data_IF_328902908389
#
_entry.id   IF_328902908389
#
_cell.length_a   1.000
_cell.length_b   1.000
_cell.length_c   1.000
_cell.angle_alpha   90.00
_cell.angle_beta   90.00
_cell.angle_gamma   90.00
#
_symmetry.space_group_name_H-M   'P 1'
#
loop_
_entity.id
_entity.type
_entity.pdbx_description
1 polymer ?
#
# COMPACT_ATOMS: atom_id res chain seq x y z
N UNK A 1 12.84 6.58 0.30
CA UNK A 1 12.26 7.77 -0.44
C UNK A 1 11.86 7.01 -1.42
N UNK A 2 10.65 7.01 -2.12
CA UNK A 2 10.08 6.55 -3.12
C UNK A 2 10.58 5.48 -3.98
N UNK A 3 10.23 3.86 -3.68
CA UNK A 3 10.70 2.86 -3.96
C UNK A 3 9.95 1.79 -3.93
N UNK A 4 10.73 0.79 -4.82
CA UNK A 4 10.19 -0.32 -5.57
C UNK A 4 10.95 -1.52 -4.46
N UNK A 5 9.45 -2.35 -4.25
CA UNK A 5 9.61 -3.70 -3.28
C UNK A 5 9.91 -4.67 -4.12
N UNK A 6 11.01 -4.98 -4.97
CA UNK A 6 10.56 -6.55 -5.63
C UNK A 6 10.48 -8.13 -4.56
N UNK A 7 9.75 -9.04 -5.30
CA UNK A 7 9.72 -10.50 -4.30
C UNK A 7 10.69 -10.59 -3.59
N UNK A 8 11.73 -10.50 -3.89
CA UNK A 8 13.39 -10.88 -3.11
C UNK A 8 13.47 -10.21 -1.94
N UNK A 9 12.90 -9.07 -1.73
CA UNK A 9 12.95 -7.73 -0.75
C UNK A 9 13.17 -9.03 0.98
N UNK A 10 11.67 -9.55 0.84
CA UNK A 10 10.96 -10.22 2.04
C UNK A 10 11.61 -11.90 1.68
N UNK A 11 11.37 -12.48 0.82
CA UNK A 11 10.83 -14.01 0.31
C UNK A 11 12.25 -14.15 -0.48
N UNK A 12 13.24 -15.23 0.17
CA UNK A 12 13.94 -15.69 0.00
C UNK A 12 14.01 -16.23 -1.75
N UNK A 13 14.74 -16.52 -2.77
CA UNK A 13 14.58 -17.20 -3.69
C UNK A 13 13.20 -17.04 -5.16
N UNK A 14 12.99 -15.46 -4.76
CA UNK A 14 11.72 -15.06 -5.45
C UNK A 14 12.77 -13.68 -6.28
N UNK A 15 11.90 -13.75 -7.58
CA UNK A 15 12.20 -12.72 -7.96
C UNK A 15 12.83 -11.31 -7.52
N UNK A 16 14.33 -10.94 -8.05
CA UNK A 16 15.04 -9.37 -8.40
C UNK A 16 14.11 -8.21 -9.30
N UNK A 17 14.77 -7.56 -8.61
CA UNK A 17 13.99 -6.17 -9.55
C UNK A 17 13.68 -6.66 -10.51
N UNK A 18 15.38 -6.60 -11.52
CA UNK A 18 15.74 -6.62 -12.93
C UNK A 18 14.57 -7.83 -13.66
N UNK A 19 14.30 -8.88 -12.75
CA UNK A 19 13.27 -9.78 -13.49
C UNK A 19 11.71 -9.61 -13.59
N UNK A 20 11.49 -8.43 -13.37
CA UNK A 20 10.06 -8.13 -13.78
C UNK A 20 9.80 -7.36 -15.03
N UNK A 21 9.00 -8.10 -15.81
CA UNK A 21 8.65 -7.86 -16.94
C UNK A 21 8.41 -6.25 -17.03
N UNK A 22 8.86 -5.83 -17.98
CA UNK A 22 8.44 -3.83 -17.95
C UNK A 22 7.06 -3.69 -18.13
N UNK A 23 5.97 -4.95 -18.89
CA UNK A 23 4.23 -5.00 -18.68
C UNK A 23 4.30 -4.86 -17.29
N UNK A 24 4.63 -5.72 -16.91
CA UNK A 24 4.38 -5.77 -15.01
C UNK A 24 4.32 -4.17 -14.24
N UNK A 25 4.84 -3.21 -14.89
CA UNK A 25 5.26 -2.02 -14.23
C UNK A 25 4.65 -0.76 -15.26
N UNK A 26 3.80 -0.89 -15.53
CA UNK A 26 2.52 -0.25 -16.40
C UNK A 26 1.34 -0.67 -16.08
N UNK A 27 0.67 -0.22 -15.28
CA UNK A 27 -0.41 -0.60 -15.01
C UNK A 27 -1.23 0.60 -15.03
N UNK A 28 -3.12 0.39 -15.05
CA UNK A 28 -3.79 1.19 -14.68
C UNK A 28 -3.94 1.61 -13.25
N UNK A 29 -4.39 3.03 -12.95
CA UNK A 29 -3.75 2.95 -11.42
C UNK A 29 -5.25 3.00 -11.08
N UNK A 30 -5.76 2.91 -9.54
CA UNK A 30 -6.84 3.02 -8.92
C UNK A 30 -6.22 2.98 -7.61
N UNK A 31 -7.22 4.72 -7.38
CA UNK A 31 -6.78 5.29 -5.93
C UNK A 31 -7.52 5.23 -4.83
N UNK A 32 -7.32 4.31 -3.63
CA UNK A 32 -8.34 4.47 -2.86
C UNK A 32 -8.19 5.78 -1.49
N UNK A 33 -9.08 6.72 -1.90
CA UNK A 33 -8.47 7.90 -0.80
C UNK A 33 -9.27 6.86 0.67
N UNK A 34 -8.76 7.05 1.98
CA UNK A 34 -9.03 7.41 2.98
C UNK A 34 -8.31 7.96 3.99
N UNK A 35 -7.83 8.99 2.96
CA UNK A 35 -6.93 10.44 3.71
C UNK A 35 -7.89 11.16 5.01
N UNK A 36 -9.07 11.25 5.18
CA UNK A 36 -10.02 11.89 6.22
C UNK A 36 -10.04 11.06 7.34
N UNK A 37 -10.17 9.36 7.53
CA UNK A 37 -10.30 8.76 8.36
C UNK A 37 -9.13 8.27 8.91
N UNK A 38 -7.82 8.45 7.94
CA UNK A 38 -6.46 8.33 8.39
C UNK A 38 -6.22 9.47 9.47
N UNK A 39 -6.86 11.02 8.97
CA UNK A 39 -6.47 12.26 9.30
C UNK A 39 -7.10 11.73 11.26
N UNK A 40 -8.42 11.06 11.27
CA UNK A 40 -8.93 11.22 12.66
C UNK A 40 -8.08 9.99 13.34
N UNK A 41 -7.53 9.09 12.66
CA UNK A 41 -7.18 8.03 13.45
C UNK A 41 -5.44 7.62 12.67
N UNK A 42 -4.39 7.68 13.17
CA UNK A 42 -3.02 7.59 12.79
C UNK A 42 -3.05 5.84 12.64
N UNK A 43 -3.36 4.92 13.33
CA UNK A 43 -3.91 3.84 13.10
C UNK A 43 -4.42 2.92 12.06
N UNK A 44 -5.16 3.73 11.31
CA UNK A 44 -6.32 3.31 10.58
C UNK A 44 -5.58 2.31 9.72
N UNK A 45 -6.57 1.10 9.46
CA UNK A 45 -6.67 -0.29 8.77
C UNK A 45 -7.39 -0.31 7.72
N UNK A 46 -6.66 -0.44 6.72
CA UNK A 46 -7.43 -0.48 5.29
C UNK A 46 -7.74 -1.93 5.14
N UNK A 47 -9.39 -2.24 5.36
CA UNK A 47 -9.36 -3.83 5.50
C UNK A 47 -10.29 -4.17 4.33
N UNK A 48 -10.76 -5.48 4.41
CA UNK A 48 -11.72 -6.14 3.06
C UNK A 48 -12.82 -5.34 3.18
N UNK A 49 -13.60 -5.20 4.26
CA UNK A 49 -14.54 -4.58 4.19
C UNK A 49 -14.88 -3.18 3.82
N UNK A 50 -13.66 -2.23 4.33
CA UNK A 50 -13.56 -1.12 3.40
C UNK A 50 -13.70 -1.01 1.92
N UNK A 51 -12.75 -2.10 1.25
CA UNK A 51 -12.87 -2.59 0.08
C UNK A 51 -14.03 -2.30 -0.67
N UNK A 52 -15.23 -3.40 0.28
CA UNK A 52 -16.08 -4.00 -0.59
C UNK A 52 -17.44 -2.38 -0.47
N UNK A 53 -17.06 -1.89 0.47
CA UNK A 53 -17.67 -0.70 0.25
C UNK A 53 -17.45 0.83 -0.49
N UNK A 54 -16.19 0.23 -1.07
CA UNK A 54 -15.64 1.20 -1.94
C UNK A 54 -15.99 0.93 -3.35
N UNK A 55 -15.98 -0.47 -3.53
CA UNK A 55 -16.60 -1.25 -4.84
C UNK A 55 -17.92 -1.37 -4.79
N UNK A 56 -19.10 -0.93 -4.03
CA UNK A 56 -20.39 -0.74 -3.97
C UNK A 56 -20.61 0.60 -4.48
N UNK A 57 -19.59 1.92 -4.36
CA UNK A 57 -19.68 3.54 -5.11
C UNK A 57 -19.32 3.34 -5.86
N UNK A 58 -18.07 2.29 -6.18
CA UNK A 58 -16.92 3.26 -7.38
C UNK A 58 -16.83 1.78 -8.55
N UNK A 59 -17.58 0.66 -8.37
CA UNK A 59 -17.12 -0.82 -9.12
C UNK A 59 -16.71 -1.56 -8.64
N UNK A 60 -16.77 -2.48 -8.99
CA UNK A 60 -15.74 -3.90 -8.71
C UNK A 60 -14.11 -3.17 -9.22
N UNK A 61 -13.14 -3.63 -8.37
CA UNK A 61 -11.59 -3.25 -8.34
C UNK A 61 -10.94 -4.71 -9.45
N UNK A 62 -10.94 -4.19 -11.15
CA UNK A 62 -10.56 -5.06 -12.25
C UNK A 62 -9.16 -5.69 -12.45
N UNK A 63 -8.83 -6.45 -12.44
CA UNK A 63 -7.95 -7.49 -11.93
C UNK A 63 -6.42 -6.73 -13.00
N UNK A 64 -5.65 -6.82 -13.06
CA UNK A 64 -4.01 -6.29 -14.06
C UNK A 64 -4.04 -5.02 -13.32
N UNK A 65 -4.51 -4.92 -12.35
CA UNK A 65 -4.47 -3.18 -11.90
C UNK A 65 -3.58 -3.03 -10.45
N UNK A 66 -3.12 -1.96 -10.42
CA UNK A 66 -2.09 -1.37 -9.65
C UNK A 66 -3.60 -0.56 -8.69
N UNK A 67 -3.25 -1.20 -7.17
CA UNK A 67 -4.57 -0.16 -6.26
C UNK A 67 -3.54 0.80 -4.73
N UNK A 68 -3.23 1.84 -4.97
CA UNK A 68 -2.80 2.82 -4.59
C UNK A 68 -3.39 3.49 -3.17
N UNK A 69 -3.66 3.22 -1.79
CA UNK A 69 -4.00 3.31 -0.87
C UNK A 69 -3.22 4.76 -0.29
N UNK A 70 -3.95 6.47 -0.90
CA UNK A 70 -4.14 7.18 -0.04
C UNK A 70 -4.71 7.03 1.07
N UNK A 71 -3.51 7.95 1.60
CA UNK A 71 -3.57 8.34 3.36
C UNK A 71 -3.04 10.00 3.69
N UNK A 72 -2.77 10.65 2.82
CA UNK A 72 -2.30 11.80 2.91
C UNK A 72 -0.82 11.69 3.51
N UNK A 73 -0.16 10.84 3.99
CA UNK A 73 1.06 10.95 4.79
C UNK A 73 1.90 11.63 4.32
N UNK A 74 2.16 11.68 2.97
CA UNK A 74 3.52 11.98 2.33
C UNK A 74 2.93 13.15 2.76
N UNK A 75 2.59 14.37 2.78
CA UNK A 75 2.19 15.56 3.51
C UNK A 75 3.09 15.95 4.66
N UNK A 76 3.27 15.13 5.66
CA UNK A 76 4.26 14.87 7.03
C UNK A 76 5.84 15.25 6.40
N UNK A 77 6.22 14.60 4.90
CA UNK A 77 7.32 15.13 4.53
C UNK A 77 7.67 16.45 4.04
N UNK A 78 8.88 16.69 4.20
CA UNK A 78 10.51 16.00 4.74
C UNK A 78 10.71 16.36 6.54
N UNK A 79 9.28 16.44 7.01
CA UNK A 79 9.08 16.00 8.66
C UNK A 79 9.29 15.19 9.13
N UNK A 80 10.84 14.57 9.29
CA UNK A 80 10.98 13.30 9.97
C UNK A 80 10.50 12.91 11.18
N UNK A 81 10.43 13.53 12.34
CA UNK A 81 9.39 12.97 13.34
C UNK A 81 8.14 13.35 12.98
N UNK A 82 7.40 14.15 12.31
CA UNK A 82 6.20 14.18 11.99
C UNK A 82 5.61 12.95 11.25
N UNK A 83 6.40 12.21 10.05
CA UNK A 83 6.43 11.23 9.42
C UNK A 83 6.39 9.85 9.87
N UNK A 84 7.31 9.41 10.76
CA UNK A 84 7.36 8.49 12.30
C UNK A 84 6.64 8.58 12.76
N UNK A 85 5.96 9.69 13.33
CA UNK A 85 4.71 9.84 14.21
C UNK A 85 4.79 9.24 15.40
N UNK A 86 5.51 9.34 15.95
CA UNK A 86 5.74 8.03 17.33
C UNK A 86 5.27 8.89 18.48
N UNK A 87 4.85 8.43 19.22
CA UNK A 87 4.12 8.44 20.74
C UNK A 87 5.41 8.99 21.91
N UNK A 88 4.69 9.02 23.18
CA UNK A 88 6.24 9.12 24.11
C UNK A 88 6.68 7.97 24.36
N UNK A 89 6.10 7.11 24.42
CA UNK A 89 7.03 5.36 24.60
C UNK A 89 8.02 5.13 23.23
N UNK A 90 7.94 5.69 22.22
CA UNK A 90 8.61 5.81 20.90
C UNK A 90 8.15 5.00 19.84
N UNK A 91 6.76 4.31 20.52
CA UNK A 91 5.92 3.49 18.99
C UNK A 91 5.22 4.28 18.00
N UNK A 92 6.10 3.76 16.58
CA UNK A 92 5.47 4.65 15.45
C UNK A 92 3.74 4.25 15.53
N UNK A 93 3.56 5.56 14.58
CA UNK A 93 1.81 5.12 14.72
C UNK A 93 1.41 6.09 13.27
N UNK A 94 1.16 5.11 12.53
CA UNK A 94 0.93 5.20 11.16
C UNK A 94 0.10 3.98 10.31
N UNK A 95 -0.87 4.50 9.36
CA UNK A 95 -1.93 3.54 8.77
C UNK A 95 -1.37 2.58 8.23
N UNK A 96 -2.33 1.47 7.35
CA UNK A 96 -1.67 0.84 6.45
C UNK A 96 -2.67 0.10 6.00
N UNK A 97 -2.45 -1.36 5.30
CA UNK A 97 -2.84 -2.57 4.81
C UNK A 97 -3.43 -3.15 5.57
N UNK A 98 -4.35 -3.85 6.45
CA UNK A 98 -5.01 -5.04 6.51
C UNK A 98 -4.44 -6.43 5.63
N UNK A 99 -3.99 -7.10 6.40
CA UNK A 99 -3.74 -8.76 5.96
C UNK A 99 -5.09 -9.43 4.99
N UNK A 100 -5.74 -9.22 5.63
CA UNK A 100 -7.30 -9.65 4.58
C UNK A 100 -7.70 -8.49 3.47
N UNK A 101 -7.31 -7.43 3.64
CA UNK A 101 -7.23 -6.21 2.18
C UNK A 101 -6.57 -6.65 1.16
N UNK A 102 -5.16 -7.03 1.38
CA UNK A 102 -4.48 -7.83 0.33
C UNK A 102 -4.61 -8.54 -0.34
N UNK A 103 -4.84 -10.10 0.80
CA UNK A 103 -5.39 -11.26 0.22
C UNK A 103 -6.52 -11.09 -0.37
N UNK A 104 -7.75 -9.95 0.19
CA UNK A 104 -8.88 -10.35 -0.90
C UNK A 104 -8.66 -9.16 -2.43
N UNK A 105 -7.62 -8.51 -2.62
CA UNK A 105 -7.30 -7.60 -3.57
C UNK A 105 -6.30 -8.58 -4.68
N UNK A 106 -5.43 -9.19 -3.67
CA UNK A 106 -4.22 -10.19 -5.01
C UNK A 106 -5.18 -10.98 -5.04
N UNK A 107 -6.13 -11.98 -4.44
CA UNK A 107 -6.58 -13.75 -4.77
C UNK A 107 -8.06 -13.29 -5.62
N UNK A 108 -9.15 -12.69 -4.68
CA UNK A 108 -10.30 -12.44 -5.40
C UNK A 108 -10.59 -11.23 -6.08
N UNK A 109 -9.39 -10.52 -6.51
CA UNK A 109 -9.46 -9.17 -7.55
C UNK A 109 -8.48 -9.49 -8.62
N UNK A 110 -7.43 -10.33 -8.22
CA UNK A 110 -6.33 -10.34 -9.25
C UNK A 110 -5.60 -9.30 -9.76
N UNK A 111 -5.16 -8.43 -8.50
CA UNK A 111 -4.50 -7.12 -8.45
C UNK A 111 -3.57 -7.23 -8.86
N UNK A 112 -2.54 -6.45 -9.80
CA UNK A 112 -1.50 -6.94 -9.71
C UNK A 112 -0.11 -6.48 -8.62
N UNK A 113 -0.38 -5.28 -8.14
CA UNK A 113 0.42 -4.56 -7.14
C UNK A 113 -0.15 -3.16 -6.83
N UNK A 114 0.63 -2.92 -5.25
CA UNK A 114 0.02 -2.53 -4.55
C UNK A 114 1.13 -1.56 -4.01
N UNK A 115 0.63 -0.20 -3.67
CA UNK A 115 1.20 0.41 -3.11
C UNK A 115 0.89 1.64 -1.99
N UNK A 116 1.53 2.70 -1.13
CA UNK A 116 0.66 3.42 -0.23
C UNK A 116 2.33 4.60 0.11
N UNK A 117 1.59 5.22 0.88
CA UNK A 117 2.30 6.30 1.47
C UNK A 117 3.15 6.65 2.56
N UNK A 118 3.06 5.23 2.84
CA UNK A 118 3.99 5.09 4.52
C UNK A 118 5.05 4.44 3.91
N UNK A 119 6.41 4.54 5.10
CA UNK A 119 7.27 3.12 5.58
C UNK A 119 7.12 1.81 4.75
N UNK A 120 6.00 1.32 5.45
CA UNK A 120 5.51 -0.04 5.87
C UNK A 120 4.20 -0.05 5.06
N UNK A 121 4.08 -1.27 4.33
CA UNK A 121 2.81 -2.03 4.15
C UNK A 121 1.74 -2.32 5.18
N UNK A 122 1.84 -2.33 6.32
CA UNK A 122 1.39 -2.72 7.50
C UNK A 122 1.06 -1.56 8.20
N UNK A 123 0.18 -1.40 9.02
CA UNK A 123 -0.49 -0.49 9.97
C UNK A 123 1.20 -0.63 11.09
N UNK A 124 1.51 0.12 11.50
CA UNK A 124 2.25 -0.02 12.27
C UNK A 124 1.90 -0.70 13.87
N UNK A 125 0.64 -0.06 14.10
CA UNK A 125 -0.15 -1.15 15.48
C UNK A 125 -0.13 -2.90 15.21
N UNK A 126 -0.13 -3.24 14.01
CA UNK A 126 -0.32 -4.12 13.48
C UNK A 126 1.15 -4.99 13.81
N UNK A 127 2.32 -4.54 12.82
CA UNK A 127 3.35 -4.29 13.08
C UNK A 127 4.26 -5.07 14.99
N UNK A 128 3.56 -3.86 15.34
CA UNK A 128 4.07 -3.80 16.94
C UNK A 128 3.29 -5.37 17.62
N UNK A 129 1.91 -5.61 17.43
CA UNK A 129 1.43 -6.67 17.71
C UNK A 129 1.91 -7.95 17.03
N UNK A 130 2.25 -7.88 15.68
CA UNK A 130 2.68 -9.29 15.10
C UNK A 130 4.87 -9.41 15.29
N UNK A 131 5.18 -8.32 15.65
CA UNK A 131 6.94 -8.27 15.98
C UNK A 131 6.97 -8.99 14.39
N UNK A 132 6.61 -8.22 13.46
CA UNK A 132 6.77 -8.66 12.00
C UNK A 132 5.68 -8.39 11.41
N UNK A 133 6.24 -7.67 9.67
CA UNK A 133 5.67 -6.98 8.81
C UNK A 133 5.06 -7.89 7.44
N UNK A 134 3.61 -8.92 8.53
CA UNK A 134 3.35 -9.60 7.83
C UNK A 134 2.18 -9.78 6.29
N UNK A 135 1.71 -8.03 6.72
CA UNK A 135 1.45 -7.92 4.84
C UNK A 135 2.32 -7.86 3.49
N UNK A 136 3.67 -7.12 4.27
CA UNK A 136 4.67 -7.07 3.25
C UNK A 136 5.05 -8.62 2.86
N UNK A 137 5.50 -8.83 3.70
CA UNK A 137 6.04 -10.37 3.34
C UNK A 137 4.76 -11.47 2.26
N UNK A 138 3.15 -11.20 2.99
CA UNK A 138 2.28 -11.72 2.32
C UNK A 138 2.27 -11.15 0.79
N UNK A 139 2.53 -9.77 0.51
CA UNK A 139 2.71 -9.26 -1.15
C UNK A 139 3.60 -10.07 -2.09
N UNK A 140 4.74 -9.64 -1.26
CA UNK A 140 6.21 -10.08 -1.80
C UNK A 140 5.91 -11.43 -2.17
N UNK A 141 5.33 -12.80 -1.29
CA UNK A 141 4.89 -13.61 -1.43
C UNK A 141 4.23 -14.37 -2.51
N UNK A 142 3.36 -13.46 -3.31
CA UNK A 142 2.47 -13.71 -4.20
C UNK A 142 3.27 -13.78 -5.36
N UNK A 143 4.86 -13.19 -5.54
CA UNK A 143 5.74 -12.68 -6.77
C UNK A 143 5.29 -11.85 -7.44
N UNK A 144 4.86 -11.08 -6.40
CA UNK A 144 4.64 -9.46 -6.95
C UNK A 144 5.50 -8.05 -6.13
N UNK A 145 5.34 -6.88 -6.42
CA UNK A 145 5.80 -6.26 -5.97
C UNK A 145 5.24 -5.08 -5.18
N UNK A 146 5.78 -4.18 -4.66
CA UNK A 146 4.64 -3.00 -3.74
C UNK A 146 5.81 -1.64 -4.39
N UNK A 147 5.32 -0.39 -4.28
CA UNK A 147 5.89 1.07 -3.78
C UNK A 147 5.16 1.53 -2.65
N UNK A 148 6.57 1.73 -1.95
CA UNK A 148 6.25 2.48 -0.73
C UNK A 148 6.63 4.17 -0.93
N UNK A 149 6.39 5.04 -0.13
CA UNK A 149 6.50 6.44 0.14
C UNK A 149 6.26 7.03 -1.12
N UNK A 150 4.76 6.68 -1.69
CA UNK A 150 4.15 7.42 -2.36
C UNK A 150 3.60 8.94 -2.31
N UNK A 151 3.51 9.76 -3.40
CA UNK A 151 3.34 11.15 -2.73
C UNK A 151 2.53 11.48 -4.42
N UNK A 152 1.68 13.31 -3.89
CA UNK A 152 1.00 13.70 -4.88
C UNK A 152 -0.40 12.51 -5.07
N UNK A 153 -0.75 11.75 -4.73
CA UNK A 153 -1.75 10.88 -4.84
C UNK A 153 -3.36 11.32 -4.51
N UNK A 154 -3.39 12.28 -4.06
CA UNK A 154 -4.68 13.60 -3.85
C UNK A 154 -4.53 14.58 -5.39
N UNK A 155 -3.67 14.23 -6.31
CA UNK A 155 -3.38 14.55 -7.34
C UNK A 155 -3.88 14.08 -8.19
N UNK A 156 -4.39 12.72 -8.23
CA UNK A 156 -4.80 11.52 -9.05
C UNK A 156 -6.57 11.33 -9.33
N UNK A 157 -7.01 11.20 -10.05
CA UNK A 157 -8.70 10.61 -9.84
C UNK A 157 -8.00 9.11 -9.58
N UNK A 158 -9.35 8.93 -8.84
CA UNK A 158 -9.52 7.33 -8.51
C UNK A 158 -9.31 6.25 -9.39
N UNK A 159 -9.56 6.64 -10.08
CA UNK A 159 -9.80 5.92 -11.96
C UNK A 159 -9.61 6.60 -12.64
N UNK A 160 -9.16 5.64 -14.44
CA UNK A 160 -8.51 6.12 -14.96
C UNK A 160 -6.78 6.75 -15.30
N UNK A 161 -5.93 7.11 -14.42
CA UNK A 161 -4.72 7.46 -14.31
C UNK A 161 -4.33 5.99 -14.61
N UNK A 162 -3.11 6.41 -14.98
CA UNK A 162 -1.70 4.93 -15.62
C UNK A 162 -0.54 5.22 -14.69
N UNK A 163 -0.01 4.29 -13.43
CA UNK A 163 1.60 4.48 -13.12
C UNK A 163 2.13 3.49 -14.02
N UNK A 164 3.28 4.26 -13.87
CA UNK A 164 4.63 4.25 -14.55
C UNK A 164 5.64 3.83 -13.49
N UNK A 165 6.09 2.34 -12.89
CA UNK A 165 6.97 2.13 -11.74
C UNK A 165 8.33 1.65 -12.41
N UNK A 166 9.15 2.16 -13.24
CA UNK A 166 9.69 2.10 -14.08
C UNK A 166 11.27 2.96 -13.78
#
# INVERSE_FOLDING_TARGET
GTHIDAPIHFVENRRYLHELDLKELVLPLIVLDYSKEVAENPDFRLTRAHLLEWEAQHGRIEPDTFVAFRSDWSHRWPNVEQFENKDAEGNPHAPGWSLDALQFLLEERGVRSVGHETFDTDASVDVAKHGDLIGERYVLGQDTYQIELLTNLDRLPERGAVIYTI
#
